data_IF_007662393783
#
_entry.id   IF_007662393783
#
_cell.length_a   1.000
_cell.length_b   1.000
_cell.length_c   1.000
_cell.angle_alpha   90.00
_cell.angle_beta   90.00
_cell.angle_gamma   90.00
#
_symmetry.space_group_name_H-M   'P 1'
#
loop_
_entity.id
_entity.type
_entity.pdbx_description
1 polymer ?
#
# COMPACT_ATOMS: atom_id res chain seq x y z
N UNK A 1 3.33 15.82 15.81
CA UNK A 1 4.21 15.73 14.44
C UNK A 1 3.22 15.16 13.56
N UNK A 2 2.74 16.21 12.70
CA UNK A 2 2.05 16.14 11.46
C UNK A 2 2.45 14.64 10.44
N UNK A 3 1.19 12.98 10.11
CA UNK A 3 1.25 12.56 9.49
C UNK A 3 0.99 12.53 8.13
N UNK A 4 2.05 12.72 6.77
CA UNK A 4 1.99 13.67 5.94
C UNK A 4 1.33 12.54 4.81
N UNK A 5 1.00 12.23 3.56
CA UNK A 5 0.73 11.64 2.46
C UNK A 5 1.18 12.14 1.25
N UNK A 6 1.49 11.77 0.05
CA UNK A 6 1.51 12.41 -0.92
C UNK A 6 0.15 12.73 -1.74
N UNK A 7 0.58 14.39 -2.34
CA UNK A 7 1.48 14.80 -2.48
C UNK A 7 2.06 15.72 -1.38
N UNK A 8 1.46 16.06 -0.55
CA UNK A 8 1.46 16.95 0.52
C UNK A 8 3.04 17.11 0.83
N UNK A 9 4.05 16.13 1.28
CA UNK A 9 5.41 15.84 1.62
C UNK A 9 6.02 16.74 0.63
N UNK A 10 5.97 16.65 -0.72
CA UNK A 10 6.64 16.74 -2.22
C UNK A 10 6.65 18.18 -1.96
N UNK A 11 5.61 18.74 -2.02
CA UNK A 11 5.16 20.32 -1.96
C UNK A 11 5.98 20.81 -0.31
N UNK A 12 5.69 20.36 0.79
CA UNK A 12 6.34 21.03 1.30
C UNK A 12 8.35 20.88 1.22
N UNK A 13 8.47 19.82 0.82
CA UNK A 13 10.18 19.80 0.15
C UNK A 13 10.39 20.96 -0.59
N UNK A 14 9.14 21.02 -1.48
CA UNK A 14 9.57 21.99 -2.60
C UNK A 14 9.63 23.76 -2.09
N UNK A 15 8.77 24.08 -1.54
CA UNK A 15 8.42 25.01 -0.25
C UNK A 15 9.64 25.19 0.74
N UNK A 16 10.66 24.23 1.09
CA UNK A 16 11.48 23.87 1.89
C UNK A 16 11.12 24.37 3.19
N UNK A 17 9.61 24.15 3.53
CA UNK A 17 8.50 24.04 4.81
C UNK A 17 9.19 22.64 5.64
N UNK A 18 9.77 23.16 7.24
CA UNK A 18 10.15 21.56 7.54
C UNK A 18 11.32 20.57 7.09
N UNK A 19 11.41 19.71 7.78
CA UNK A 19 12.65 18.29 7.14
C UNK A 19 11.76 17.21 7.80
N UNK A 20 11.75 16.21 7.05
CA UNK A 20 11.66 14.88 7.27
C UNK A 20 12.25 14.35 8.39
N UNK A 21 11.47 13.62 9.31
CA UNK A 21 12.16 13.28 10.65
C UNK A 21 12.31 12.14 10.33
N UNK A 22 10.88 11.08 9.73
CA UNK A 22 10.46 9.53 9.58
C UNK A 22 9.91 9.12 7.95
N UNK A 23 10.79 8.79 6.89
CA UNK A 23 10.11 8.25 6.24
C UNK A 23 10.06 6.83 5.80
N UNK A 24 8.42 6.85 6.05
CA UNK A 24 8.27 4.92 6.40
C UNK A 24 8.41 4.23 5.19
N UNK A 25 8.37 4.72 4.06
CA UNK A 25 8.55 4.02 3.10
C UNK A 25 10.07 3.28 2.89
N UNK A 26 10.89 4.24 3.67
CA UNK A 26 13.11 3.85 3.67
C UNK A 26 13.33 3.41 5.03
N UNK A 27 12.65 4.30 6.07
CA UNK A 27 13.23 4.09 7.59
C UNK A 27 12.40 3.00 8.47
N UNK A 28 13.22 1.67 9.07
CA UNK A 28 13.10 0.86 9.80
C UNK A 28 12.72 1.22 11.30
N UNK A 29 11.93 0.38 11.72
CA UNK A 29 11.15 -0.99 11.37
C UNK A 29 9.97 -0.63 10.59
N UNK A 30 9.58 0.41 9.88
CA UNK A 30 8.18 0.76 9.48
C UNK A 30 8.61 0.49 7.89
N UNK A 31 9.66 0.83 6.90
CA UNK A 31 10.02 -0.02 5.42
C UNK A 31 9.64 -1.25 5.66
N UNK A 32 9.23 -2.25 6.65
CA UNK A 32 8.97 -3.47 6.42
C UNK A 32 7.51 -3.79 5.96
N UNK A 33 6.54 -2.66 6.41
CA UNK A 33 5.15 -2.97 6.71
C UNK A 33 4.64 -2.00 5.47
N UNK A 34 3.62 -2.63 5.17
CA UNK A 34 2.76 -1.79 4.22
C UNK A 34 1.97 -1.02 4.34
N UNK A 35 1.08 0.14 4.30
CA UNK A 35 0.31 0.97 5.07
C UNK A 35 -1.46 0.79 4.40
N UNK A 36 -1.19 0.15 3.14
CA UNK A 36 -2.37 -0.18 2.64
C UNK A 36 -2.45 -1.41 1.95
N UNK A 37 -4.05 -1.61 2.17
CA UNK A 37 -4.74 -3.08 1.90
C UNK A 37 -5.78 -2.89 1.03
N UNK A 38 -6.04 -4.08 0.30
CA UNK A 38 -7.71 -4.07 -0.39
C UNK A 38 -8.12 -4.84 0.37
N UNK A 39 -9.63 -3.52 1.00
CA UNK A 39 -10.65 -4.05 1.76
C UNK A 39 -12.23 -4.39 1.24
N UNK A 40 -12.25 -5.89 1.38
CA UNK A 40 -13.58 -6.12 0.77
C UNK A 40 -14.65 -6.71 1.84
N UNK A 41 -16.27 -6.29 1.10
CA UNK A 41 -16.88 -7.35 1.87
C UNK A 41 -16.90 -8.64 1.86
N UNK A 42 -16.75 -9.16 2.99
CA UNK A 42 -16.17 -10.40 3.18
C UNK A 42 -16.95 -11.90 2.27
N UNK A 43 -18.34 -11.70 2.36
CA UNK A 43 -19.66 -12.13 1.79
C UNK A 43 -19.14 -12.73 -0.32
N UNK A 44 -18.97 -11.54 -0.51
CA UNK A 44 -18.66 -10.70 -1.53
C UNK A 44 -17.30 -11.50 -2.76
N UNK A 45 -16.34 -11.58 -1.29
CA UNK A 45 -15.14 -12.46 -1.48
C UNK A 45 -15.04 -14.02 -1.49
N UNK A 46 -15.99 -14.72 -0.67
CA UNK A 46 -16.36 -16.08 -0.38
C UNK A 46 -17.42 -16.52 -1.50
N UNK A 47 -18.40 -15.25 -2.02
CA UNK A 47 -19.22 -16.07 -3.30
C UNK A 47 -18.32 -15.69 -4.59
N UNK A 48 -17.65 -14.90 -5.22
CA UNK A 48 -16.69 -14.36 -5.90
C UNK A 48 -15.69 -13.90 -6.30
N UNK A 49 -14.49 -15.43 -5.97
CA UNK A 49 -13.51 -15.73 -5.97
C UNK A 49 -12.83 -15.26 -7.47
N UNK A 50 -13.33 -15.57 -8.31
CA UNK A 50 -12.84 -15.44 -9.39
C UNK A 50 -13.04 -13.67 -9.65
N UNK A 51 -13.83 -13.36 -9.64
CA UNK A 51 -13.69 -11.64 -9.56
C UNK A 51 -12.98 -11.05 -8.51
N UNK A 52 -12.92 -11.63 -6.96
CA UNK A 52 -12.03 -10.95 -6.05
C UNK A 52 -10.77 -11.01 -6.71
N UNK A 53 -10.23 -12.24 -7.21
CA UNK A 53 -8.53 -12.57 -7.74
C UNK A 53 -8.36 -11.67 -8.71
N UNK A 54 -9.43 -11.64 -9.74
CA UNK A 54 -9.10 -10.50 -11.05
C UNK A 54 -8.61 -9.08 -10.63
N UNK A 55 -9.55 -8.42 -9.51
CA UNK A 55 -9.46 -7.26 -9.05
C UNK A 55 -8.15 -7.21 -8.35
N UNK A 56 -7.95 -8.18 -7.61
CA UNK A 56 -6.02 -8.20 -7.26
C UNK A 56 -5.27 -8.22 -8.14
N UNK A 57 -5.32 -8.90 -8.72
CA UNK A 57 -4.62 -9.26 -9.97
C UNK A 57 -4.04 -7.84 -10.59
N UNK A 58 -5.38 -6.87 -11.24
CA UNK A 58 -5.14 -5.52 -12.05
C UNK A 58 -4.77 -4.70 -11.03
N UNK A 59 -4.64 -4.80 -9.60
CA UNK A 59 -4.29 -3.51 -8.61
C UNK A 59 -2.77 -4.17 -8.84
N UNK A 60 -2.17 -5.58 -8.46
CA UNK A 60 -0.58 -5.92 -8.21
C UNK A 60 0.13 -5.43 -9.66
N UNK A 61 -0.93 -5.76 -10.89
CA UNK A 61 -0.30 -5.17 -12.25
C UNK A 61 -0.25 -3.63 -12.32
N UNK A 62 -0.80 -2.74 -11.40
CA UNK A 62 -0.44 -1.42 -11.40
C UNK A 62 0.21 -0.79 -10.73
N UNK A 63 0.60 -1.66 -9.52
CA UNK A 63 1.72 -1.51 -8.79
C UNK A 63 2.80 -1.44 -9.65
N UNK A 64 3.26 -3.23 -10.39
CA UNK A 64 4.42 -3.05 -11.58
C UNK A 64 4.87 -2.31 -12.29
N UNK A 65 3.41 -1.44 -13.15
CA UNK A 65 3.60 -0.48 -13.85
C UNK A 65 4.00 0.92 -12.95
N UNK A 66 3.77 0.80 -12.28
CA UNK A 66 4.29 2.36 -11.12
C UNK A 66 5.85 2.11 -10.94
N UNK A 67 6.22 0.73 -10.57
CA UNK A 67 7.55 0.67 -10.21
C UNK A 67 8.11 1.00 -11.67
N UNK A 68 7.91 0.40 -12.70
CA UNK A 68 8.61 0.12 -13.91
C UNK A 68 8.51 1.19 -14.95
N UNK A 69 7.41 2.02 -14.60
CA UNK A 69 7.28 3.06 -15.70
C UNK A 69 6.23 4.41 -14.56
N UNK A 70 7.05 4.61 -13.85
CA UNK A 70 6.46 5.85 -13.04
C UNK A 70 6.51 7.02 -14.17
N UNK A 71 6.93 7.47 -15.14
CA UNK A 71 6.92 8.40 -16.22
C UNK A 71 5.29 8.68 -16.96
N UNK A 72 4.75 6.87 -16.97
CA UNK A 72 3.35 6.99 -18.01
C UNK A 72 2.46 7.29 -16.86
N UNK A 73 2.78 6.48 -15.89
CA UNK A 73 1.73 6.27 -14.42
C UNK A 73 1.26 7.88 -13.97
N UNK A 74 2.49 8.42 -13.93
CA UNK A 74 2.22 10.14 -13.47
C UNK A 74 1.60 10.54 -14.40
N UNK A 75 1.98 10.41 -15.74
CA UNK A 75 1.00 11.25 -16.74
C UNK A 75 -0.67 10.66 -16.79
N UNK A 76 -0.52 9.60 -16.68
CA UNK A 76 -2.23 8.92 -16.77
C UNK A 76 -2.69 9.58 -15.17
N UNK A 77 -1.88 9.73 -14.35
CA UNK A 77 -2.71 10.08 -12.77
C UNK A 77 -3.25 11.62 -13.41
N UNK A 78 -2.58 12.14 -13.79
CA UNK A 78 -2.80 13.83 -14.09
C UNK A 78 -4.05 13.84 -15.07
N UNK A 79 -3.99 13.35 -15.80
CA UNK A 79 -4.69 13.35 -17.23
C UNK A 79 -6.05 12.79 -16.79
N UNK A 80 -5.89 11.63 -15.45
CA UNK A 80 -7.55 11.11 -15.18
C UNK A 80 -8.04 11.95 -14.17
N UNK A 81 -7.35 13.66 -13.77
CA UNK A 81 -7.65 14.36 -13.02
C UNK A 81 -7.47 13.80 -11.57
N UNK A 82 -6.74 12.41 -11.03
CA UNK A 82 -6.41 12.05 -10.09
C UNK A 82 -4.82 12.48 -9.10
N UNK A 83 -4.06 13.25 -9.81
CA UNK A 83 -3.29 13.96 -9.41
C UNK A 83 -3.47 15.63 -10.17
N UNK A 84 -2.90 16.92 -8.87
CA UNK A 84 -3.00 18.11 -10.10
C UNK A 84 -1.65 18.41 -10.55
N UNK A 85 -0.79 17.58 -10.01
CA UNK A 85 0.91 17.68 -10.55
C UNK A 85 1.52 16.69 -11.14
N UNK A 86 1.66 16.75 -12.10
CA UNK A 86 2.76 15.82 -12.37
C UNK A 86 4.14 15.60 -11.79
N UNK A 87 4.71 16.61 -11.58
CA UNK A 87 6.19 16.53 -11.26
C UNK A 87 6.35 15.90 -9.74
N UNK A 88 5.10 16.25 -9.22
CA UNK A 88 4.53 15.53 -7.42
C UNK A 88 4.29 13.97 -7.18
N UNK A 89 3.32 14.01 -8.68
CA UNK A 89 2.86 12.55 -9.36
C UNK A 89 4.23 11.65 -9.47
N UNK A 90 5.42 12.02 -10.43
CA UNK A 90 6.31 11.59 -10.77
C UNK A 90 7.35 11.04 -9.60
N UNK A 91 7.95 11.85 -8.90
CA UNK A 91 8.57 11.91 -7.51
C UNK A 91 7.98 11.25 -6.89
N UNK A 92 6.62 11.41 -6.19
CA UNK A 92 5.99 10.49 -5.55
C UNK A 92 6.14 8.54 -5.87
N UNK A 93 5.95 8.32 -7.51
CA UNK A 93 5.72 7.01 -7.63
C UNK A 93 7.36 6.41 -7.57
N UNK A 94 8.35 7.23 -8.11
CA UNK A 94 9.58 7.00 -8.24
C UNK A 94 10.32 6.72 -6.81
N UNK A 95 9.80 7.48 -5.58
CA UNK A 95 10.30 7.15 -4.45
C UNK A 95 9.99 6.13 -3.64
N UNK A 96 8.57 5.70 -4.24
CA UNK A 96 7.73 4.40 -3.45
C UNK A 96 8.05 3.25 -3.57
N UNK A 97 8.11 2.37 -3.21
CA UNK A 97 8.51 1.16 -3.22
C UNK A 97 7.48 0.05 -3.96
N UNK A 98 6.97 0.00 -5.31
CA UNK A 98 5.35 0.01 -5.64
C UNK A 98 5.73 -1.49 -6.19
N UNK A 99 7.44 -2.42 -6.37
CA UNK A 99 7.56 -3.27 -6.35
C UNK A 99 7.56 -4.45 -5.02
N UNK A 100 7.36 -4.00 -4.25
CA UNK A 100 8.10 -4.88 -3.12
C UNK A 100 6.82 -5.55 -2.34
N UNK A 101 5.42 -5.56 -3.25
CA UNK A 101 4.32 -6.02 -2.59
C UNK A 101 4.94 -7.31 -2.80
N UNK A 102 5.47 -8.36 -3.41
CA UNK A 102 6.23 -9.42 -3.38
C UNK A 102 7.05 -9.75 -2.09
N UNK A 103 7.71 -8.98 -1.90
CA UNK A 103 8.48 -9.50 -0.28
C UNK A 103 7.83 -9.20 1.23
N UNK A 104 6.99 -8.50 1.32
CA UNK A 104 6.12 -8.16 1.88
C UNK A 104 5.47 -9.57 2.32
N UNK A 105 5.70 -9.71 4.14
CA UNK A 105 4.87 -10.35 4.50
C UNK A 105 3.36 -9.85 4.75
N UNK A 106 2.82 -10.17 4.75
CA UNK A 106 0.88 -9.74 5.03
C UNK A 106 0.40 -9.89 5.94
N UNK A 107 0.90 -11.17 6.76
CA UNK A 107 0.47 -11.25 8.10
C UNK A 107 0.91 -10.82 9.23
N UNK A 108 2.45 -10.63 8.97
CA UNK A 108 3.64 -10.43 9.63
C UNK A 108 2.85 -8.59 9.41
N UNK A 109 2.31 -8.07 8.91
CA UNK A 109 2.40 -6.66 8.90
C UNK A 109 0.39 -6.21 9.18
N UNK A 110 0.16 -7.05 9.24
CA UNK A 110 -1.02 -7.08 9.69
C UNK A 110 -1.05 -7.36 11.47
N UNK A 111 -0.10 -8.12 11.80
CA UNK A 111 -0.07 -8.52 13.74
C UNK A 111 0.28 -7.06 13.89
N UNK A 112 1.98 -6.37 13.59
CA UNK A 112 2.16 -5.38 14.00
C UNK A 112 1.17 -4.22 14.07
N UNK A 113 0.53 -3.95 13.29
CA UNK A 113 -0.83 -2.93 13.54
C UNK A 113 -1.59 -3.16 14.08
N UNK A 114 -2.45 -4.57 14.71
CA UNK A 114 -3.58 -4.78 15.05
C UNK A 114 -2.61 -4.55 16.38
N UNK A 115 -1.43 -4.93 16.97
CA UNK A 115 -0.61 -5.09 17.84
C UNK A 115 -0.39 -3.42 18.45
N UNK A 116 -0.26 -2.93 17.72
CA UNK A 116 0.15 -1.05 17.86
C UNK A 116 -1.05 -0.51 18.35
N UNK A 117 -1.85 -0.81 17.65
CA UNK A 117 -3.78 -0.26 17.96
C UNK A 117 -4.50 -0.87 19.35
N UNK A 118 -4.25 -1.81 19.52
CA UNK A 118 -4.58 -2.62 21.05
C UNK A 118 -3.58 -1.92 21.42
N UNK A 119 -2.50 -1.63 21.73
CA UNK A 119 -1.36 -1.11 22.87
C UNK A 119 -2.11 0.74 23.44
N UNK A 120 -2.41 1.12 22.08
CA UNK A 120 -2.42 2.18 22.10
C UNK A 120 -4.14 2.56 22.18
N UNK A 121 -4.75 1.63 22.79
CA UNK A 121 -6.71 1.42 23.01
C UNK A 121 -7.38 1.67 21.90
N UNK A 122 -7.09 2.07 20.30
CA UNK A 122 -7.56 2.05 19.73
C UNK A 122 -8.68 0.66 19.25
N UNK A 123 -8.05 -0.62 19.65
CA UNK A 123 -9.25 -1.74 19.49
C UNK A 123 -8.93 -2.45 20.30
N UNK A 124 -9.71 -3.23 20.46
CA UNK A 124 -10.20 -4.73 21.97
C UNK A 124 -9.74 -5.89 21.41
N UNK A 125 -9.58 -6.49 20.30
CA UNK A 125 -9.52 -7.59 19.60
C UNK A 125 -8.41 -7.76 19.73
N UNK A 126 -7.04 -9.09 19.74
CA UNK A 126 -5.87 -9.50 19.79
C UNK A 126 -5.36 -9.83 18.31
N UNK A 127 -4.23 -10.07 17.62
CA UNK A 127 -3.89 -9.96 16.53
C UNK A 127 -4.16 -11.38 15.81
N UNK A 128 -4.03 -12.10 16.59
CA UNK A 128 -4.92 -13.30 16.41
C UNK A 128 -6.26 -13.44 15.37
N UNK A 129 -7.10 -12.73 16.38
CA UNK A 129 -8.19 -12.66 16.22
C UNK A 129 -9.02 -12.18 14.80
N UNK A 130 -8.05 -10.54 15.08
CA UNK A 130 -8.12 -10.13 13.24
C UNK A 130 -7.31 -10.75 11.98
N UNK A 131 -6.46 -11.33 12.17
CA UNK A 131 -5.86 -11.98 10.95
C UNK A 131 -6.76 -13.58 10.67
N UNK A 132 -7.56 -14.07 12.01
CA UNK A 132 -8.46 -15.50 11.25
C UNK A 132 -9.51 -14.71 10.81
N UNK A 133 -10.26 -14.02 11.41
CA UNK A 133 -11.46 -13.65 10.92
C UNK A 133 -11.38 -12.40 10.07
N UNK A 134 -10.57 -11.53 10.00
CA UNK A 134 -10.19 -11.00 8.83
C UNK A 134 -9.47 -10.18 7.43
N UNK A 135 -8.75 -11.57 7.27
CA UNK A 135 -7.52 -11.83 6.46
C UNK A 135 -8.02 -13.09 5.21
N UNK A 136 -7.63 -12.55 4.25
CA UNK A 136 -7.92 -14.19 3.44
C UNK A 136 -6.76 -13.40 2.15
N UNK A 137 -5.35 -14.64 2.46
CA UNK A 137 -4.39 -14.10 1.54
C UNK A 137 -4.29 -15.32 0.40
N UNK A 138 -5.52 -15.80 0.22
CA UNK A 138 -5.10 -17.12 -1.20
C UNK A 138 -4.84 -16.42 -2.32
N UNK A 139 -5.70 -15.55 -2.71
CA UNK A 139 -5.30 -14.84 -3.71
C UNK A 139 -4.03 -14.43 -4.33
N UNK A 140 -3.56 -13.50 -3.27
CA UNK A 140 -2.33 -12.71 -3.16
C UNK A 140 -1.39 -13.38 -3.10
N UNK A 141 -1.41 -15.29 -2.17
CA UNK A 141 -0.36 -16.01 -2.74
C UNK A 141 -0.44 -17.15 -3.74
N UNK A 142 -1.61 -16.66 -4.26
CA UNK A 142 -1.61 -17.65 -5.56
C UNK A 142 -1.18 -16.66 -6.84
N UNK A 143 -1.33 -15.09 -6.72
CA UNK A 143 -1.24 -13.92 -7.58
C UNK A 143 0.59 -13.66 -7.74
N UNK A 144 0.82 -13.76 -6.03
CA UNK A 144 2.70 -13.72 -6.17
C UNK A 144 3.33 -15.16 -6.52
N UNK A 145 2.92 -16.23 -6.97
CA UNK A 145 3.31 -17.39 -7.69
C UNK A 145 2.82 -17.62 -9.32
N UNK A 146 1.74 -16.61 -9.57
CA UNK A 146 1.51 -16.35 -11.06
C UNK A 146 2.31 -15.49 -11.73
N UNK A 147 2.62 -14.27 -10.90
CA UNK A 147 3.43 -13.26 -11.35
C UNK A 147 4.43 -12.84 -10.94
N UNK A 148 5.28 -14.14 -10.50
CA UNK A 148 7.15 -14.68 -10.37
C UNK A 148 7.56 -14.02 -12.42
N UNK A 149 7.79 -12.69 -12.47
CA UNK A 149 8.44 -12.37 -13.95
C UNK A 149 10.44 -12.70 -13.43
#
# INVERSE_FOLDING_TARGET
>A
MPFLAPPEPQDLRARHIGHVIVNTAVDRPWSQYFCCLLGGNAEYVRTHPVATKRVLRAVLKAADLCATEPDRAARRLVDSGFAPRYDYAFQTLSELPYDKWREYDAEDTMRFYALRLREAGFIKSGPQKIIADGTDWRFLNELKRELKA
#
